data_IF_346752037807
#
_entry.id   IF_346752037807
#
_cell.length_a   1.000
_cell.length_b   1.000
_cell.length_c   1.000
_cell.angle_alpha   90.00
_cell.angle_beta   90.00
_cell.angle_gamma   90.00
#
_symmetry.space_group_name_H-M   'P 1'
#
loop_
_entity.id
_entity.type
_entity.pdbx_description
1 polymer ?
#
# COMPACT_ATOMS: atom_id res chain seq x y z
N UNK A 1 36.90 14.98 -14.03
CA UNK A 1 36.01 15.72 -14.81
C UNK A 1 35.02 15.76 -15.70
N UNK A 2 33.77 15.95 -16.02
CA UNK A 2 32.85 15.67 -16.49
C UNK A 2 33.08 15.41 -17.95
N UNK A 3 34.35 15.52 -18.88
CA UNK A 3 34.11 15.25 -20.21
C UNK A 3 34.38 14.00 -21.02
N UNK A 4 34.03 12.68 -20.14
CA UNK A 4 33.80 11.83 -20.64
C UNK A 4 32.38 11.69 -20.86
N UNK A 5 31.73 12.03 -19.38
CA UNK A 5 30.43 12.34 -19.59
C UNK A 5 29.40 12.86 -20.71
N UNK A 6 29.99 14.31 -21.16
CA UNK A 6 29.61 15.53 -21.76
C UNK A 6 29.54 14.71 -23.26
N UNK A 7 30.78 13.56 -23.66
CA UNK A 7 31.05 13.36 -24.87
C UNK A 7 30.31 12.27 -25.45
N UNK A 8 29.97 11.56 -24.04
CA UNK A 8 28.82 10.29 -24.29
C UNK A 8 27.49 10.74 -24.60
N UNK A 9 26.97 12.38 -23.69
CA UNK A 9 25.51 12.87 -23.55
C UNK A 9 25.61 12.94 -25.53
N UNK A 10 26.70 14.11 -26.06
CA UNK A 10 26.79 14.64 -27.21
C UNK A 10 26.03 13.20 -28.51
N UNK A 11 27.16 11.91 -28.03
CA UNK A 11 26.99 10.49 -29.11
C UNK A 11 25.62 10.52 -28.74
N UNK A 12 24.72 10.55 -27.83
CA UNK A 12 23.32 10.07 -27.23
C UNK A 12 22.42 11.29 -28.25
N UNK A 13 22.78 12.45 -28.04
CA UNK A 13 22.03 13.11 -28.61
C UNK A 13 22.00 13.26 -30.57
N UNK A 14 23.32 13.05 -31.17
CA UNK A 14 23.36 12.61 -31.96
C UNK A 14 22.58 11.24 -32.83
N UNK A 15 22.76 10.52 -31.80
CA UNK A 15 21.63 9.17 -32.14
C UNK A 15 20.43 9.76 -32.35
N UNK A 16 19.42 10.41 -31.34
CA UNK A 16 17.94 11.12 -31.20
C UNK A 16 17.57 12.01 -32.66
N UNK A 17 18.81 12.61 -32.63
CA UNK A 17 18.67 13.30 -33.88
C UNK A 17 18.28 12.99 -35.36
N UNK A 18 19.13 11.56 -35.52
CA UNK A 18 19.01 10.76 -36.77
C UNK A 18 17.65 10.12 -36.90
N UNK A 19 17.40 9.71 -35.50
CA UNK A 19 15.37 8.87 -35.63
C UNK A 19 14.68 9.52 -35.36
N UNK A 20 14.85 10.94 -35.01
CA UNK A 20 13.67 11.56 -34.47
C UNK A 20 12.98 12.32 -35.63
N UNK A 21 11.45 11.65 -35.79
CA UNK A 21 10.90 12.26 -37.01
C UNK A 21 10.37 13.52 -36.44
N UNK A 22 10.38 14.06 -35.26
CA UNK A 22 9.76 14.96 -34.59
C UNK A 22 9.94 16.30 -34.43
N UNK A 23 8.95 17.57 -35.19
CA UNK A 23 9.45 18.76 -35.28
C UNK A 23 10.13 19.78 -34.43
N UNK A 24 10.24 19.10 -32.76
CA UNK A 24 10.28 19.67 -31.49
C UNK A 24 11.55 18.93 -31.07
N UNK A 25 12.79 19.62 -30.97
CA UNK A 25 14.05 18.94 -29.97
C UNK A 25 14.15 19.43 -28.31
N UNK A 26 13.46 18.93 -27.55
CA UNK A 26 13.62 19.39 -26.49
C UNK A 26 14.21 18.73 -25.18
N UNK A 27 14.14 18.61 -23.96
CA UNK A 27 14.63 18.03 -23.02
C UNK A 27 14.07 16.89 -22.85
N UNK A 28 12.64 17.66 -22.86
CA UNK A 28 11.94 15.78 -22.77
C UNK A 28 11.46 15.34 -23.42
N UNK A 29 11.33 15.56 -24.77
CA UNK A 29 11.40 14.64 -25.54
C UNK A 29 12.64 13.79 -25.98
N UNK A 30 13.45 14.65 -25.46
CA UNK A 30 15.17 13.65 -25.89
C UNK A 30 15.01 12.49 -24.69
N UNK A 31 14.78 12.84 -23.19
CA UNK A 31 14.70 12.14 -22.34
C UNK A 31 13.58 10.67 -22.83
N UNK A 32 12.54 11.32 -23.24
CA UNK A 32 11.52 10.35 -23.74
C UNK A 32 12.07 9.05 -24.41
N UNK A 33 12.96 9.80 -25.29
CA UNK A 33 13.48 8.66 -26.65
C UNK A 33 14.70 8.18 -25.80
N UNK A 34 15.37 8.56 -24.78
CA UNK A 34 16.62 8.10 -24.43
C UNK A 34 15.60 7.09 -23.34
N UNK A 35 15.21 6.94 -22.79
CA UNK A 35 14.43 6.10 -21.79
C UNK A 35 13.88 4.81 -22.96
N UNK A 36 13.62 4.93 -23.97
CA UNK A 36 12.90 4.07 -24.83
C UNK A 36 14.33 3.32 -25.82
N UNK A 37 15.20 4.26 -25.77
CA UNK A 37 16.39 3.48 -26.91
C UNK A 37 17.52 3.10 -25.66
N UNK A 38 17.54 3.67 -24.45
CA UNK A 38 18.61 2.38 -23.42
C UNK A 38 17.80 1.27 -23.17
N UNK A 39 17.88 0.20 -24.02
CA UNK A 39 17.97 -0.78 -24.08
C UNK A 39 19.07 -1.36 -22.02
N UNK A 40 18.75 -0.34 -21.46
CA UNK A 40 19.10 -0.73 -20.04
C UNK A 40 17.96 -1.55 -19.77
N UNK A 41 18.14 -3.02 -19.78
CA UNK A 41 17.89 -3.80 -18.56
C UNK A 41 18.89 -2.42 -16.97
N UNK A 42 17.62 -2.47 -16.13
CA UNK A 42 17.45 -1.65 -15.03
C UNK A 42 19.45 -1.91 -14.52
N UNK A 43 20.34 -1.10 -15.17
CA UNK A 43 22.03 -1.55 -14.16
C UNK A 43 21.61 -0.24 -12.37
N UNK A 44 20.62 -0.76 -12.21
CA UNK A 44 20.69 -0.79 -10.72
C UNK A 44 21.60 -1.73 -10.31
N UNK A 45 22.84 -1.58 -9.44
CA UNK A 45 23.67 -2.45 -9.40
C UNK A 45 22.77 -3.26 -8.02
N UNK A 46 22.84 -4.89 -8.19
CA UNK A 46 21.63 -5.52 -7.62
C UNK A 46 21.92 -5.28 -6.12
N UNK A 47 20.83 -5.16 -5.26
CA UNK A 47 21.53 -5.20 -3.79
C UNK A 47 21.96 -6.75 -3.52
N UNK A 48 23.02 -6.27 -2.24
CA UNK A 48 23.37 -7.13 -1.34
C UNK A 48 22.39 -7.56 -0.65
N UNK A 49 22.08 -9.27 -0.34
CA UNK A 49 21.02 -9.53 0.48
C UNK A 49 21.59 -11.01 1.52
N UNK A 50 21.20 -11.11 2.37
CA UNK A 50 21.79 -12.46 2.87
C UNK A 50 21.27 -13.89 2.36
N UNK A 51 22.03 -14.77 2.18
CA UNK A 51 21.98 -15.80 1.90
C UNK A 51 22.08 -16.07 -0.29
N UNK A 52 22.32 -14.85 -0.45
CA UNK A 52 22.29 -14.53 -2.34
C UNK A 52 23.34 -15.37 -2.99
N UNK A 53 24.80 -15.43 -2.66
CA UNK A 53 25.80 -16.46 -2.62
C UNK A 53 25.92 -17.69 -2.68
N UNK A 54 24.41 -17.90 -1.56
CA UNK A 54 23.82 -19.58 -1.27
C UNK A 54 22.78 -19.82 -2.28
N UNK A 55 22.21 -19.09 -2.90
CA UNK A 55 20.71 -19.13 -3.75
C UNK A 55 19.61 -18.84 -3.46
N UNK A 56 19.90 -17.85 -2.50
CA UNK A 56 18.41 -17.25 -2.09
C UNK A 56 18.01 -16.37 -3.27
N UNK A 57 17.08 -16.80 -4.07
CA UNK A 57 16.14 -15.72 -4.69
C UNK A 57 15.51 -14.51 -4.21
N UNK A 58 16.01 -13.67 -5.21
CA UNK A 58 15.05 -11.84 -4.89
C UNK A 58 13.71 -12.21 -4.26
N UNK A 59 12.44 -13.22 -4.55
CA UNK A 59 11.33 -13.36 -4.10
C UNK A 59 11.55 -14.05 -2.89
N UNK A 60 12.38 -14.36 -2.23
CA UNK A 60 12.27 -15.27 -1.31
C UNK A 60 12.53 -14.36 -0.09
N UNK A 61 13.64 -13.09 -0.30
CA UNK A 61 14.10 -12.10 0.19
C UNK A 61 12.81 -10.84 0.36
N UNK A 62 12.29 -10.55 -0.63
CA UNK A 62 10.97 -9.60 -0.78
C UNK A 62 9.85 -10.54 0.03
N UNK A 63 9.16 -11.61 0.03
CA UNK A 63 7.97 -12.62 0.72
C UNK A 63 8.62 -12.27 2.46
N UNK A 64 9.88 -12.73 2.95
CA UNK A 64 10.15 -12.57 3.95
C UNK A 64 10.19 -10.95 4.84
N UNK A 65 10.89 -10.48 3.69
CA UNK A 65 10.59 -8.90 4.25
C UNK A 65 9.55 -7.83 4.34
N UNK A 66 8.09 -8.86 3.24
CA UNK A 66 6.89 -8.20 3.66
C UNK A 66 6.21 -8.59 4.94
N UNK A 67 6.68 -10.19 5.49
CA UNK A 67 6.55 -10.59 6.69
C UNK A 67 6.83 -9.66 7.71
N UNK A 68 8.28 -9.71 7.82
CA UNK A 68 8.93 -8.58 9.01
C UNK A 68 8.51 -7.24 9.22
N UNK A 69 7.83 -6.40 7.99
CA UNK A 69 7.40 -4.87 8.17
C UNK A 69 6.17 -5.34 8.38
N UNK A 70 5.10 -6.58 7.84
CA UNK A 70 4.02 -6.48 8.40
C UNK A 70 4.28 -6.69 9.89
N UNK A 71 5.16 -7.66 10.60
CA UNK A 71 5.11 -7.50 12.11
C UNK A 71 5.52 -6.41 12.67
N UNK A 72 6.23 -5.44 12.37
CA UNK A 72 6.81 -4.55 12.74
C UNK A 72 5.80 -3.24 12.70
N UNK A 73 5.10 -3.29 11.76
CA UNK A 73 3.71 -2.20 11.81
C UNK A 73 2.75 -2.59 12.67
N UNK A 74 2.49 -4.22 12.84
CA UNK A 74 1.33 -4.55 14.00
C UNK A 74 1.78 -4.40 15.14
N UNK A 75 2.96 -4.37 15.59
CA UNK A 75 4.36 -4.28 16.90
C UNK A 75 3.50 -2.41 17.42
N UNK A 76 3.67 -1.75 15.96
CA UNK A 76 3.70 -0.44 16.18
C UNK A 76 2.37 0.06 16.00
N UNK A 77 1.34 -0.52 15.69
CA UNK A 77 0.06 -0.22 16.06
C UNK A 77 -0.27 -0.37 17.18
N UNK A 78 0.45 -1.74 17.19
CA UNK A 78 -0.29 -1.74 19.00
C UNK A 78 -0.40 -0.95 19.76
N UNK A 79 1.26 -0.10 19.85
CA UNK A 79 1.46 0.69 20.80
C UNK A 79 0.84 1.67 20.40
N UNK A 80 -0.16 2.39 19.71
CA UNK A 80 -0.67 3.63 19.18
C UNK A 80 -2.07 3.24 20.00
N UNK A 81 -2.17 2.00 20.33
CA UNK A 81 -3.84 1.68 20.71
C UNK A 81 -3.63 1.71 22.11
N UNK A 82 -2.40 1.65 22.98
CA UNK A 82 -2.79 1.24 24.25
C UNK A 82 -3.34 1.50 25.42
N UNK A 83 -3.59 3.03 25.14
CA UNK A 83 -4.37 4.23 26.06
C UNK A 83 -5.80 4.41 25.30
N UNK A 84 -6.41 3.40 24.47
CA UNK A 84 -7.46 3.56 23.96
C UNK A 84 -8.05 2.71 24.31
N UNK A 85 -9.56 2.67 24.24
CA UNK A 85 -10.39 1.44 24.23
C UNK A 85 -10.51 0.71 23.34
N UNK A 86 -9.76 0.64 22.04
CA UNK A 86 -9.07 -0.70 21.34
C UNK A 86 -9.00 -1.76 21.87
N UNK A 87 -9.43 -3.12 21.53
CA UNK A 87 -8.76 -3.69 22.05
C UNK A 87 -7.56 -5.14 20.93
N UNK A 88 -7.81 -4.53 19.59
CA UNK A 88 -7.16 -4.99 18.70
C UNK A 88 -6.94 -4.02 17.33
N UNK A 89 -5.20 -3.54 16.81
CA UNK A 89 -5.44 -2.58 15.62
C UNK A 89 -6.38 -2.66 14.49
N UNK A 90 -6.85 -3.83 14.18
CA UNK A 90 -8.16 -3.99 13.25
C UNK A 90 -9.05 -3.50 13.65
N UNK A 91 -9.53 -3.19 14.73
CA UNK A 91 -10.92 -2.97 14.89
C UNK A 91 -10.91 -1.02 14.60
N UNK A 92 -9.44 -0.66 14.77
CA UNK A 92 -9.12 0.87 14.30
C UNK A 92 -9.78 0.93 12.79
N UNK A 93 -9.07 -0.14 12.11
CA UNK A 93 -9.00 -0.17 10.50
C UNK A 93 -10.51 -0.34 9.98
N UNK A 94 -10.96 -1.45 10.38
CA UNK A 94 -12.35 -1.51 10.33
C UNK A 94 -13.18 -0.16 10.28
N UNK A 95 -12.68 0.56 11.48
CA UNK A 95 -13.48 1.65 11.09
C UNK A 95 -13.17 3.14 10.64
N UNK A 96 -11.90 2.77 10.38
CA UNK A 96 -11.39 3.79 8.83
C UNK A 96 -12.02 3.17 7.73
N UNK A 97 -12.15 1.92 7.65
CA UNK A 97 -12.40 1.36 6.22
C UNK A 97 -14.37 2.60 5.80
N UNK A 98 -14.86 1.99 7.16
CA UNK A 98 -15.92 2.54 6.97
C UNK A 98 -16.06 4.23 6.81
N UNK A 99 -15.39 5.40 7.37
CA UNK A 99 -15.15 6.37 7.95
C UNK A 99 -15.02 6.75 5.98
N UNK A 100 -13.73 6.08 5.36
CA UNK A 100 -13.41 6.03 4.33
C UNK A 100 -14.06 5.78 2.75
N UNK A 101 -15.08 4.85 3.15
CA UNK A 101 -15.69 4.14 1.45
C UNK A 101 -17.13 4.01 2.06
N UNK A 102 -17.59 4.68 3.06
CA UNK A 102 -18.62 4.45 4.00
C UNK A 102 -19.71 3.23 4.22
N UNK A 103 -20.71 2.92 4.90
CA UNK A 103 -21.48 1.55 5.00
C UNK A 103 -21.51 0.66 3.83
N UNK A 104 -21.28 -0.40 4.92
CA UNK A 104 -21.37 -1.73 3.88
C UNK A 104 -21.56 -3.01 4.21
N UNK A 105 -21.82 -4.01 3.59
CA UNK A 105 -22.02 -5.22 3.71
C UNK A 105 -20.90 -5.83 5.45
N UNK A 106 -21.53 -6.55 5.68
CA UNK A 106 -20.32 -7.38 6.76
C UNK A 106 -19.34 -8.41 5.60
N UNK A 107 -19.36 -9.30 4.60
CA UNK A 107 -18.92 -9.41 3.61
C UNK A 107 -18.03 -8.50 2.73
N UNK A 108 -18.19 -7.36 2.46
CA UNK A 108 -17.82 -6.40 1.62
C UNK A 108 -16.40 -5.97 2.90
N UNK A 109 -16.96 -5.65 4.03
CA UNK A 109 -16.37 -5.22 4.73
C UNK A 109 -15.10 -5.88 5.22
N UNK A 110 -15.27 -7.33 5.26
CA UNK A 110 -14.19 -8.39 5.62
C UNK A 110 -13.51 -8.43 4.27
N UNK A 111 -13.92 -8.27 3.46
CA UNK A 111 -13.36 -8.40 2.34
C UNK A 111 -12.08 -6.90 1.88
N UNK A 112 -12.56 -6.19 2.25
CA UNK A 112 -11.77 -4.74 2.26
C UNK A 112 -10.79 -5.22 2.89
N UNK A 113 -10.41 -5.57 4.51
CA UNK A 113 -9.37 -5.82 4.91
C UNK A 113 -8.84 -7.23 4.94
N UNK A 114 -9.10 -7.74 3.82
CA UNK A 114 -8.36 -9.14 3.34
C UNK A 114 -8.30 -9.88 4.60
N UNK A 115 -9.42 -9.70 5.46
CA UNK A 115 -9.81 -10.99 6.58
C UNK A 115 -10.55 -12.26 6.18
N UNK A 116 -9.86 -13.11 7.07
CA UNK A 116 -10.73 -14.52 6.76
C UNK A 116 -12.03 -14.15 7.56
N UNK A 117 -13.26 -14.97 6.99
CA UNK A 117 -14.72 -14.54 6.85
C UNK A 117 -15.24 -14.92 8.97
N UNK A 118 -14.19 -15.80 9.34
CA UNK A 118 -14.68 -15.86 11.08
C UNK A 118 -13.87 -14.86 11.56
N UNK A 119 -12.52 -14.53 11.34
CA UNK A 119 -11.85 -13.12 11.89
C UNK A 119 -12.71 -12.13 12.25
N UNK A 120 -12.84 -11.99 10.99
CA UNK A 120 -13.60 -10.23 10.71
C UNK A 120 -15.09 -10.59 11.22
N UNK A 121 -15.87 -11.51 11.39
CA UNK A 121 -17.04 -11.30 11.71
C UNK A 121 -16.76 -11.26 13.41
N UNK A 122 -15.68 -11.96 13.84
CA UNK A 122 -15.34 -11.57 15.46
C UNK A 122 -15.04 -9.80 15.33
N UNK A 123 -14.33 -8.86 14.32
CA UNK A 123 -13.87 -7.56 14.62
C UNK A 123 -15.50 -7.76 14.68
N UNK A 124 -16.04 -7.34 14.00
CA UNK A 124 -17.35 -6.50 13.54
C UNK A 124 -18.25 -6.70 14.78
N UNK A 125 -18.16 -7.88 15.46
CA UNK A 125 -19.13 -8.35 16.37
C UNK A 125 -18.41 -7.53 17.98
N UNK A 126 -17.35 -7.38 18.02
CA UNK A 126 -16.84 -6.18 18.88
C UNK A 126 -16.99 -4.79 18.74
N UNK A 127 -16.90 -4.40 17.22
CA UNK A 127 -17.45 -3.14 16.94
C UNK A 127 -18.66 -2.95 17.48
N UNK A 128 -20.01 -3.56 17.37
CA UNK A 128 -21.16 -3.48 17.55
C UNK A 128 -21.53 -3.65 19.00
N UNK A 129 -20.68 -4.47 19.17
CA UNK A 129 -20.84 -4.75 21.23
C UNK A 129 -20.40 -3.56 21.68
N UNK A 130 -19.21 -2.81 21.78
CA UNK A 130 -19.31 -1.52 21.73
C UNK A 130 -19.93 -0.29 21.67
N UNK A 131 -21.05 -0.39 20.16
CA UNK A 131 -21.52 0.37 20.02
C UNK A 131 -20.89 1.41 19.17
N UNK A 132 -19.20 1.25 18.53
CA UNK A 132 -18.65 1.89 17.66
C UNK A 132 -19.03 1.53 15.90
N UNK A 133 -19.54 0.51 16.14
CA UNK A 133 -20.57 0.29 14.73
C UNK A 133 -21.99 -0.20 14.77
N UNK A 134 -22.93 0.13 13.77
CA UNK A 134 -23.85 -0.81 14.16
C UNK A 134 -24.72 -0.92 12.96
N UNK A 135 -25.46 -2.22 12.82
CA UNK A 135 -26.00 -3.19 11.83
C UNK A 135 -27.44 -2.51 11.71
N UNK A 136 -27.49 -2.03 9.94
CA UNK A 136 -28.96 -1.79 9.96
C UNK A 136 -29.58 -2.78 8.68
N UNK A 137 -30.84 -3.05 9.00
CA UNK A 137 -31.23 -4.41 8.07
C UNK A 137 -32.01 -3.20 6.68
N UNK A 138 -31.50 -3.68 5.60
CA UNK A 138 -32.13 -3.08 4.27
C UNK A 138 -33.84 -3.23 4.35
N UNK A 139 -34.60 -2.07 3.63
CA UNK A 139 -36.06 -2.41 3.54
C UNK A 139 -36.52 -3.58 2.40
N UNK A 140 -35.07 -3.16 1.54
CA UNK A 140 -35.75 -4.33 0.57
C UNK A 140 -35.26 -5.77 0.97
N UNK A 141 -34.41 -6.44 1.52
CA UNK A 141 -33.99 -7.62 1.84
C UNK A 141 -33.18 -7.68 3.33
N UNK A 142 -34.23 -8.21 4.17
CA UNK A 142 -33.64 -8.46 5.54
C UNK A 142 -32.61 -9.80 5.59
N UNK A 143 -31.78 -10.11 4.61
CA UNK A 143 -30.77 -10.89 4.36
C UNK A 143 -29.25 -9.70 4.22
N UNK A 144 -29.53 -8.79 3.57
CA UNK A 144 -28.83 -7.82 3.60
C UNK A 144 -28.96 -6.62 4.59
N UNK A 145 -27.64 -6.91 5.56
CA UNK A 145 -27.32 -6.02 6.70
C UNK A 145 -26.37 -4.98 6.75
N UNK A 146 -26.58 -4.08 6.28
CA UNK A 146 -25.14 -3.12 6.36
C UNK A 146 -24.55 -2.59 7.66
N UNK A 147 -23.53 -2.30 7.97
CA UNK A 147 -22.55 -2.13 8.56
C UNK A 147 -22.18 -0.34 8.79
N UNK A 148 -22.73 0.59 9.63
CA UNK A 148 -22.54 1.80 9.82
C UNK A 148 -21.69 2.18 11.00
N UNK A 149 -21.03 2.96 10.62
CA UNK A 149 -20.06 3.40 12.09
C UNK A 149 -21.22 4.69 12.67
N UNK A 150 -20.90 4.80 14.17
CA UNK A 150 -21.61 5.22 14.91
C UNK A 150 -20.93 6.97 15.21
N UNK A 151 -21.78 7.54 16.04
CA UNK A 151 -21.03 9.27 16.32
C UNK A 151 -19.97 8.84 17.16
N UNK A 152 -20.51 7.44 17.74
CA UNK A 152 -19.62 7.39 19.29
C UNK A 152 -18.37 6.36 18.66
N UNK A 153 -18.35 6.07 17.69
CA UNK A 153 -17.20 5.30 16.91
C UNK A 153 -16.38 6.03 16.16
N UNK A 154 -17.09 7.06 15.67
CA UNK A 154 -16.26 8.04 14.80
C UNK A 154 -15.69 8.94 15.66
N UNK A 155 -16.28 9.52 17.00
CA UNK A 155 -14.92 10.59 17.69
C UNK A 155 -14.35 9.59 18.18
N UNK A 156 -14.03 8.27 18.65
CA UNK A 156 -13.17 7.52 19.17
C UNK A 156 -12.07 7.01 18.04
N UNK A 157 -12.40 7.57 16.99
CA UNK A 157 -11.35 6.77 15.75
C UNK A 157 -10.73 8.60 15.99
N UNK A 158 -11.23 9.68 15.79
CA UNK A 158 -10.75 10.88 15.49
C UNK A 158 -9.95 11.30 16.78
N UNK A 159 -10.02 10.56 17.91
CA UNK A 159 -9.12 11.13 19.06
C UNK A 159 -8.31 10.23 18.44
N UNK A 160 -8.09 9.04 18.09
CA UNK A 160 -6.82 8.06 18.11
C UNK A 160 -6.05 8.26 16.49
N UNK A 161 -6.42 9.15 16.09
CA UNK A 161 -5.92 9.15 14.60
C UNK A 161 -4.32 9.91 14.98
N UNK A 162 -3.95 10.74 15.55
CA UNK A 162 -2.81 11.28 16.18
C UNK A 162 -1.76 10.05 16.39
N UNK A 163 -2.09 9.33 17.13
CA UNK A 163 -1.08 8.12 17.15
C UNK A 163 -0.99 7.30 16.46
N UNK A 164 -1.84 6.82 15.24
CA UNK A 164 -1.96 5.95 14.70
C UNK A 164 -1.16 6.56 13.31
N UNK A 165 -1.66 7.79 12.79
CA UNK A 165 -0.43 8.62 12.30
C UNK A 165 1.24 8.70 12.37
N UNK A 166 1.32 8.79 13.67
CA UNK A 166 2.74 8.54 14.23
C UNK A 166 3.36 7.16 14.20
N UNK A 167 2.30 6.04 14.65
CA UNK A 167 2.63 4.57 14.42
C UNK A 167 2.91 4.38 12.87
N UNK A 168 2.18 4.52 11.62
CA UNK A 168 2.53 4.65 10.71
C UNK A 168 3.54 5.09 9.93
N UNK A 169 4.11 6.46 10.65
CA UNK A 169 5.41 7.14 9.87
C UNK A 169 6.43 7.06 10.31
N UNK A 170 6.59 6.01 11.68
CA UNK A 170 7.66 4.79 12.20
C UNK A 170 8.12 4.03 11.16
N UNK A 171 7.38 2.97 10.83
CA UNK A 171 7.08 1.70 9.87
C UNK A 171 8.28 2.37 9.00
N UNK A 172 7.68 3.62 7.82
CA UNK A 172 8.54 4.21 6.42
C UNK A 172 9.41 5.47 6.81
N UNK A 173 9.77 5.47 8.23
CA UNK A 173 10.41 6.77 8.72
C UNK A 173 11.49 7.13 7.91
N UNK A 174 12.25 6.07 7.41
CA UNK A 174 13.78 5.93 6.70
C UNK A 174 13.85 6.35 5.26
N UNK A 175 12.23 6.29 4.73
CA UNK A 175 12.04 6.81 3.14
C UNK A 175 11.78 8.31 3.33
N UNK A 176 12.38 9.17 1.93
CA UNK A 176 12.08 10.05 1.47
C UNK A 176 10.63 9.93 1.05
N UNK A 177 9.81 11.26 0.45
CA UNK A 177 9.23 11.32 -0.05
C UNK A 177 9.22 10.42 -1.70
N UNK A 178 9.86 10.81 -2.42
CA UNK A 178 10.16 10.16 -3.35
C UNK A 178 10.74 8.49 -3.54
N UNK A 179 11.27 7.87 -2.44
CA UNK A 179 11.07 6.37 -1.76
C UNK A 179 9.65 5.88 -1.45
N UNK A 180 9.04 6.62 -0.69
CA UNK A 180 7.45 6.40 -0.23
C UNK A 180 6.76 6.24 -1.92
N UNK A 181 6.66 7.01 -3.04
CA UNK A 181 6.21 7.23 -3.50
C UNK A 181 6.22 6.18 -4.32
N UNK A 182 7.93 5.73 -4.83
CA UNK A 182 8.48 4.67 -5.76
C UNK A 182 7.30 3.34 -5.01
N UNK A 183 7.78 3.08 -3.67
CA UNK A 183 6.83 1.97 -2.83
C UNK A 183 5.71 2.04 -3.06
N UNK A 184 5.17 2.66 -3.22
CA UNK A 184 3.87 2.96 -2.66
C UNK A 184 3.41 2.08 -4.36
N UNK A 185 3.80 2.88 -5.44
CA UNK A 185 3.51 2.28 -7.08
C UNK A 185 4.18 0.52 -7.01
N UNK A 186 5.25 0.14 -6.42
CA UNK A 186 5.37 -1.23 -6.39
C UNK A 186 4.33 -2.08 -6.07
N UNK A 187 3.87 -1.51 -4.57
CA UNK A 187 2.73 -2.48 -3.58
C UNK A 187 1.68 -2.68 -4.61
N UNK A 188 1.20 -1.22 -4.82
CA UNK A 188 0.08 -1.22 -5.86
C UNK A 188 -0.16 -2.42 -6.62
N UNK A 189 0.95 -2.69 -7.77
CA UNK A 189 1.88 -3.22 -8.53
C UNK A 189 1.25 -4.63 -8.33
N UNK A 190 1.97 -5.23 -7.14
CA UNK A 190 1.72 -6.59 -6.74
C UNK A 190 0.48 -6.56 -6.05
N UNK A 191 -0.22 -5.68 -5.20
CA UNK A 191 -1.85 -6.33 -4.87
C UNK A 191 -2.83 -6.39 -5.53
N UNK A 192 -2.26 -5.59 -7.06
CA UNK A 192 -3.50 -5.40 -8.26
C UNK A 192 -3.65 -7.15 -8.57
N UNK A 193 -2.42 -7.88 -9.08
CA UNK A 193 -2.59 -9.07 -9.04
C UNK A 193 -3.53 -10.06 -8.48
N UNK A 194 -2.84 -10.45 -6.98
CA UNK A 194 -4.13 -10.40 -6.35
C UNK A 194 -5.50 -10.09 -5.90
N UNK A 195 -5.74 -8.94 -6.29
CA UNK A 195 -7.60 -8.55 -6.09
C UNK A 195 -7.81 -8.97 -7.43
N UNK A 196 -7.44 -9.30 -8.62
CA UNK A 196 -7.81 -9.81 -9.55
C UNK A 196 -7.98 -11.37 -9.42
N UNK A 197 -7.28 -12.12 -8.50
CA UNK A 197 -7.37 -13.19 -8.43
C UNK A 197 -8.49 -13.84 -7.25
N UNK A 198 -8.52 -13.10 -6.20
CA UNK A 198 -9.63 -12.95 -4.81
C UNK A 198 -10.99 -12.31 -5.88
N UNK A 199 -10.58 -11.52 -6.48
CA UNK A 199 -12.62 -11.30 -6.99
C UNK A 199 -12.93 -12.55 -7.56
N UNK A 200 -12.44 -13.59 -8.24
CA UNK A 200 -12.93 -14.93 -8.83
C UNK A 200 -12.65 -16.16 -7.82
N UNK A 201 -12.79 -15.66 -6.11
CA UNK A 201 -12.09 -16.99 -5.50
C UNK A 201 -13.58 -16.73 -4.28
N UNK A 202 -14.38 -15.90 -4.24
CA UNK A 202 -15.54 -15.52 -3.13
C UNK A 202 -16.93 -15.84 -3.95
#
# INVERSE_FOLDING_TARGET
MLYDLINELVTLVKIYEKESVHTSHDLNTFRHWLDQHSNHNNDLPEPEWEGKEKGRSADSVINTSLVHLYRYAKIHAKTAIVNTPFSTPDEFIYLISLVSFGSMSKTSLIRLNIHEKSAGIQIINRLIKNEWAEQHALDSDKRNKMIHITPKGKKLLDESMGNIRKASAQVTGPLSHNEKMNLINILLKLEKVHQIESNGMF
#
